data_IF_059036721864
#
_entry.id   IF_059036721864
#
_cell.length_a   1.000
_cell.length_b   1.000
_cell.length_c   1.000
_cell.angle_alpha   90.00
_cell.angle_beta   90.00
_cell.angle_gamma   90.00
#
_symmetry.space_group_name_H-M   'P 1'
#
loop_
_entity.id
_entity.type
_entity.pdbx_description
1 polymer ?
#
# COMPACT_ATOMS: atom_id res chain seq x y z
N UNK A 1 -0.87 -4.54 21.56
CA UNK A 1 -1.82 -4.70 20.10
C UNK A 1 -0.64 -4.95 18.61
N UNK A 2 -0.93 -5.48 18.22
CA UNK A 2 -0.34 -5.94 17.22
C UNK A 2 -0.60 -4.63 15.72
N UNK A 3 0.38 -4.35 15.22
CA UNK A 3 0.67 -3.87 13.76
C UNK A 3 0.00 -4.99 13.09
N UNK A 4 0.26 -6.11 12.88
CA UNK A 4 -0.64 -7.45 12.33
C UNK A 4 -2.34 -7.20 12.37
N UNK A 5 -2.87 -6.60 13.22
CA UNK A 5 -4.20 -6.27 13.41
C UNK A 5 -5.02 -5.28 12.98
N UNK A 6 -4.06 -4.54 12.82
CA UNK A 6 -4.43 -3.09 12.07
C UNK A 6 -4.09 -3.43 10.17
N UNK A 7 -2.94 -4.23 9.98
CA UNK A 7 -2.66 -4.77 8.53
C UNK A 7 -4.08 -5.70 8.18
N UNK A 8 -4.26 -6.58 8.99
CA UNK A 8 -5.38 -7.58 8.53
C UNK A 8 -6.63 -6.96 8.36
N UNK A 9 -7.23 -6.11 9.76
CA UNK A 9 -8.34 -4.71 9.67
C UNK A 9 -8.60 -4.60 7.93
N UNK A 10 -7.58 -3.40 8.06
CA UNK A 10 -7.11 -2.82 6.34
C UNK A 10 -7.14 -3.65 5.23
N UNK A 11 -6.88 -4.54 5.85
CA UNK A 11 -7.16 -5.66 4.10
C UNK A 11 -8.57 -5.89 4.32
N UNK A 12 -8.89 -6.64 5.17
CA UNK A 12 -10.37 -6.69 5.59
C UNK A 12 -11.54 -6.01 4.81
N UNK A 13 -10.76 -4.03 4.74
CA UNK A 13 -11.48 -3.19 4.23
C UNK A 13 -11.41 -3.34 2.72
N UNK A 14 -10.67 -3.73 2.46
CA UNK A 14 -10.65 -4.08 1.01
C UNK A 14 -9.06 -2.95 0.24
N UNK A 15 -8.48 -2.62 1.23
CA UNK A 15 -7.40 -2.20 0.81
C UNK A 15 -6.24 -2.86 -0.08
N UNK A 16 -5.21 -2.68 -0.73
CA UNK A 16 -4.49 -3.26 -1.46
C UNK A 16 -3.42 -3.36 -0.84
N UNK A 17 -2.35 -3.97 -0.55
CA UNK A 17 -1.19 -4.04 -0.09
C UNK A 17 -0.57 -3.63 -0.13
N UNK A 18 0.08 -2.03 -0.87
CA UNK A 18 0.34 -1.11 -1.38
C UNK A 18 -0.58 0.26 -0.58
N UNK A 19 -1.79 -0.08 -0.61
CA UNK A 19 -3.39 0.94 0.57
C UNK A 19 -2.17 0.78 1.55
N UNK A 20 -2.64 -0.42 2.54
CA UNK A 20 -2.73 -0.89 3.56
C UNK A 20 -1.47 -0.21 4.56
N UNK A 21 0.08 -0.63 3.84
CA UNK A 21 1.16 -0.22 3.86
C UNK A 21 1.44 1.64 4.08
N UNK A 22 1.03 2.22 3.27
CA UNK A 22 1.00 3.32 3.04
C UNK A 22 0.23 4.26 3.88
N UNK A 23 -0.99 3.78 4.64
CA UNK A 23 -1.96 4.20 5.60
C UNK A 23 -1.16 3.80 6.70
N UNK A 24 -1.01 2.85 7.27
CA UNK A 24 0.21 2.60 8.20
C UNK A 24 1.80 3.22 8.44
N UNK A 25 2.37 3.47 7.51
CA UNK A 25 3.27 4.59 7.20
C UNK A 25 2.73 6.13 8.04
N UNK A 26 1.63 6.33 7.44
CA UNK A 26 1.31 7.65 8.01
C UNK A 26 1.08 7.35 9.60
N UNK A 27 -0.29 6.80 9.56
CA UNK A 27 -0.54 6.66 11.19
C UNK A 27 0.44 6.45 12.44
N UNK A 28 1.33 5.62 11.66
CA UNK A 28 3.16 5.62 12.37
C UNK A 28 3.72 6.97 12.61
N UNK A 29 3.20 7.41 11.82
CA UNK A 29 4.09 8.92 11.69
C UNK A 29 3.17 9.84 12.66
N UNK A 30 2.04 9.79 13.06
CA UNK A 30 1.10 10.60 13.76
C UNK A 30 1.48 9.55 15.50
N UNK A 31 1.32 8.73 15.53
CA UNK A 31 0.93 8.04 16.89
C UNK A 31 1.78 7.07 17.65
N UNK A 32 2.77 6.20 16.30
CA UNK A 32 3.24 4.66 16.22
C UNK A 32 2.23 3.70 16.53
N UNK A 33 1.25 3.87 15.83
CA UNK A 33 0.19 3.08 15.90
C UNK A 33 -0.13 2.75 16.94
N UNK A 34 -0.36 3.62 17.79
CA UNK A 34 -0.91 3.62 19.13
C UNK A 34 -2.29 4.61 19.41
N UNK A 35 -3.11 3.92 20.00
CA UNK A 35 -4.77 4.21 19.74
C UNK A 35 -5.20 5.02 20.61
N UNK A 36 -4.28 5.35 21.75
CA UNK A 36 -4.35 5.64 23.32
C UNK A 36 -3.67 7.18 23.23
N UNK A 37 -2.89 7.22 22.13
CA UNK A 37 -1.71 8.08 21.71
C UNK A 37 -2.30 9.98 22.11
N UNK A 38 -2.01 10.26 23.05
CA UNK A 38 -2.12 11.70 23.61
C UNK A 38 -0.76 12.55 22.60
N UNK A 39 -0.95 13.62 22.03
CA UNK A 39 0.03 14.54 21.67
C UNK A 39 0.99 14.79 22.29
N UNK A 40 2.21 14.39 22.36
CA UNK A 40 3.27 14.20 22.91
C UNK A 40 3.56 15.53 23.81
N UNK A 41 3.59 16.64 22.99
CA UNK A 41 3.29 18.20 23.50
C UNK A 41 1.63 18.59 24.31
N UNK A 42 1.03 18.09 24.50
CA UNK A 42 -0.05 18.49 25.27
C UNK A 42 -0.15 17.38 26.66
N UNK A 43 0.85 16.49 26.79
CA UNK A 43 0.81 15.72 28.03
C UNK A 43 1.21 17.03 29.00
N UNK A 44 2.25 17.64 28.75
CA UNK A 44 3.10 18.50 29.89
C UNK A 44 2.04 19.98 29.84
N UNK A 45 1.30 20.19 28.91
CA UNK A 45 0.21 21.34 28.59
C UNK A 45 -0.99 21.27 29.27
N UNK A 46 -1.41 19.34 29.43
CA UNK A 46 -2.97 19.29 29.66
C UNK A 46 -2.50 18.34 31.61
N UNK A 47 -1.03 18.20 31.48
CA UNK A 47 -0.64 17.75 33.19
C UNK A 47 -1.41 16.09 33.17
N UNK A 48 -1.55 15.14 32.31
CA UNK A 48 -1.92 13.99 31.71
C UNK A 48 -0.77 13.00 31.03
N UNK A 49 -0.98 12.12 31.63
CA UNK A 49 -0.33 10.97 30.21
C UNK A 49 -1.54 10.24 29.62
N UNK A 50 -0.94 9.46 28.05
CA UNK A 50 -2.02 8.77 27.18
C UNK A 50 -3.18 7.94 28.12
N UNK A 51 -2.58 7.33 29.02
CA UNK A 51 -3.57 6.38 30.21
C UNK A 51 -4.81 6.90 30.61
N UNK A 52 -4.15 8.37 31.35
CA UNK A 52 -5.25 9.15 32.40
C UNK A 52 -5.65 9.77 31.43
N UNK A 53 -5.40 10.54 30.30
CA UNK A 53 -6.55 11.37 30.15
C UNK A 53 -7.65 10.43 29.11
N UNK A 54 -6.91 9.60 28.25
CA UNK A 54 -8.28 8.09 27.77
C UNK A 54 -9.03 8.40 29.08
N UNK A 55 -8.68 7.78 30.25
CA UNK A 55 -9.34 7.27 31.23
C UNK A 55 -10.65 8.49 31.96
N UNK A 56 -9.83 9.58 31.71
CA UNK A 56 -10.65 10.80 32.40
C UNK A 56 -11.63 11.16 31.12
N UNK A 57 -11.43 10.98 29.80
CA UNK A 57 -12.33 11.25 29.11
C UNK A 57 -13.54 9.96 28.43
N UNK A 58 -13.18 9.13 28.77
CA UNK A 58 -14.39 7.66 28.66
C UNK A 58 -15.34 8.03 30.20
N UNK A 59 -14.63 8.48 31.33
CA UNK A 59 -15.36 8.63 32.32
C UNK A 59 -16.12 9.55 32.23
N UNK A 60 -15.67 10.95 31.78
CA UNK A 60 -16.95 12.06 31.17
C UNK A 60 -16.15 13.04 32.22
N UNK A 61 -15.60 13.23 33.20
CA UNK A 61 -14.61 13.62 33.98
C UNK A 61 -13.82 14.84 33.40
N UNK A 62 -13.29 14.78 31.82
CA UNK A 62 -12.65 15.56 31.23
C UNK A 62 -13.62 15.59 30.17
N UNK A 63 -14.10 17.08 30.36
CA UNK A 63 -15.42 17.69 29.36
C UNK A 63 -14.76 18.44 28.10
N UNK A 64 -13.48 18.75 27.90
CA UNK A 64 -12.79 19.46 26.81
C UNK A 64 -12.16 18.55 25.99
N UNK A 65 -12.76 17.41 25.70
CA UNK A 65 -11.90 16.78 25.09
C UNK A 65 -11.97 17.18 23.22
N UNK A 66 -13.16 17.22 22.79
CA UNK A 66 -13.91 18.28 21.87
C UNK A 66 -12.95 19.77 21.48
N UNK A 67 -12.62 20.09 22.61
CA UNK A 67 -11.93 21.58 22.19
C UNK A 67 -10.50 21.85 22.47
N UNK A 68 -9.73 21.15 23.35
CA UNK A 68 -8.78 21.11 23.81
C UNK A 68 -7.46 21.41 22.65
N UNK A 69 -8.31 20.75 21.72
CA UNK A 69 -6.90 21.04 20.42
C UNK A 69 -5.82 20.50 20.59
N UNK A 70 -5.42 18.84 21.13
CA UNK A 70 -4.28 18.29 21.67
C UNK A 70 -4.95 16.68 20.43
N UNK A 71 -4.31 16.70 19.85
CA UNK A 71 -4.25 15.57 19.18
C UNK A 71 -4.44 14.17 19.81
N UNK A 72 -5.30 13.06 19.23
CA UNK A 72 -5.33 11.99 19.90
C UNK A 72 -5.69 11.14 18.79
N UNK A 73 -5.05 9.64 19.44
CA UNK A 73 -5.21 8.35 19.01
C UNK A 73 -4.45 8.04 17.46
N UNK A 74 -5.25 6.73 16.76
CA UNK A 74 -4.31 7.00 16.12
C UNK A 74 -3.79 7.76 14.74
N UNK A 75 -4.85 8.40 14.00
CA UNK A 75 -4.74 9.46 13.32
C UNK A 75 -4.18 10.86 13.82
N UNK A 76 -4.16 11.00 14.90
CA UNK A 76 -4.19 12.44 15.63
C UNK A 76 -5.18 13.70 15.68
N UNK A 77 -6.50 12.56 16.09
CA UNK A 77 -7.60 13.85 15.83
C UNK A 77 -7.37 14.50 16.39
N UNK A 78 -7.36 16.37 15.66
CA UNK A 78 -7.40 17.40 16.49
C UNK A 78 -8.75 18.26 16.67
N UNK A 79 -9.22 18.45 14.90
CA UNK A 79 -10.63 19.49 15.09
C UNK A 79 -11.11 18.90 15.75
N UNK A 80 -11.96 19.81 16.26
CA UNK A 80 -13.01 19.38 17.04
C UNK A 80 -14.10 18.50 17.19
N UNK A 81 -14.57 19.10 15.35
CA UNK A 81 -15.58 18.08 15.19
C UNK A 81 -15.18 16.88 14.45
N UNK A 82 -14.21 16.63 14.79
CA UNK A 82 -13.74 14.97 14.59
C UNK A 82 -13.39 14.28 16.11
N UNK A 83 -12.92 15.12 16.64
CA UNK A 83 -12.76 14.44 18.29
C UNK A 83 -14.17 14.49 18.17
N UNK A 84 -15.29 15.14 18.60
CA UNK A 84 -16.60 15.04 19.09
C UNK A 84 -17.34 14.27 18.39
N UNK A 85 -16.69 13.38 16.67
CA UNK A 85 -17.46 12.66 16.41
C UNK A 85 -17.09 11.71 16.56
N UNK A 86 -15.41 10.99 16.68
CA UNK A 86 -14.51 10.27 17.24
C UNK A 86 -15.34 9.67 18.60
N UNK A 87 -15.43 10.61 19.34
CA UNK A 87 -16.14 11.02 21.32
C UNK A 87 -17.82 9.83 20.98
N UNK A 88 -18.19 10.64 19.75
CA UNK A 88 -20.10 9.63 19.72
C UNK A 88 -19.92 8.48 19.06
N UNK A 89 -18.83 8.01 18.20
CA UNK A 89 -18.68 6.71 17.83
C UNK A 89 -18.06 5.65 19.12
N UNK A 90 -17.62 6.39 19.90
CA UNK A 90 -16.91 5.34 20.87
C UNK A 90 -18.21 5.54 21.96
N UNK A 91 -18.80 5.88 22.45
CA UNK A 91 -20.07 6.25 23.08
C UNK A 91 -21.21 5.27 22.63
N UNK A 92 -21.48 5.58 21.31
CA UNK A 92 -22.10 4.46 20.34
C UNK A 92 -21.79 2.97 20.45
N UNK A 93 -20.70 2.93 20.22
CA UNK A 93 -20.20 1.47 20.07
C UNK A 93 -19.81 0.96 21.57
N UNK A 94 -19.97 1.86 22.98
CA UNK A 94 -20.04 1.54 24.46
C UNK A 94 -18.18 0.76 24.34
N UNK A 95 -17.69 1.13 23.68
CA UNK A 95 -16.02 1.62 23.56
C UNK A 95 -15.18 2.41 24.07
N UNK A 96 -13.82 2.00 24.63
CA UNK A 96 -13.07 3.32 24.91
C UNK A 96 -12.77 4.04 23.73
N UNK A 97 -11.92 5.74 24.11
CA UNK A 97 -12.23 5.96 23.09
C UNK A 97 -10.65 5.78 22.26
N UNK A 98 -9.93 5.15 23.28
CA UNK A 98 -8.50 3.98 22.81
C UNK A 98 -9.01 3.08 22.46
N UNK A 99 -10.05 3.12 22.20
CA UNK A 99 -10.54 1.07 22.04
C UNK A 99 -9.69 1.01 20.10
N UNK A 100 -8.84 0.21 19.88
CA UNK A 100 -8.38 -0.11 18.40
C UNK A 100 -9.10 0.16 17.68
N UNK A 101 -10.35 -1.54 17.29
CA UNK A 101 -11.05 -1.55 16.69
C UNK A 101 -11.90 -0.56 16.20
N UNK A 102 -12.42 -0.03 17.26
CA UNK A 102 -13.46 1.54 17.21
C UNK A 102 -12.65 2.30 16.43
N UNK A 103 -11.86 2.80 16.81
CA UNK A 103 -10.83 4.08 15.74
C UNK A 103 -10.66 3.33 14.61
N UNK A 104 -9.90 2.34 14.12
CA UNK A 104 -10.17 1.70 13.07
C UNK A 104 -11.64 1.92 12.09
N UNK A 105 -12.38 1.28 12.87
CA UNK A 105 -14.14 1.72 11.87
C UNK A 105 -14.41 3.30 11.56
N UNK A 106 -14.10 4.00 12.75
CA UNK A 106 -14.16 4.99 12.66
C UNK A 106 -13.27 5.72 11.73
N UNK A 107 -11.62 5.80 11.36
CA UNK A 107 -11.38 5.72 10.38
C UNK A 107 -11.71 5.71 9.37
N UNK A 108 -12.60 3.83 8.65
CA UNK A 108 -12.59 3.85 7.60
C UNK A 108 -14.09 4.59 7.46
N UNK A 109 -14.92 5.12 8.22
CA UNK A 109 -16.10 5.83 8.57
C UNK A 109 -15.93 7.13 7.40
N UNK A 110 -14.47 7.62 8.38
CA UNK A 110 -14.47 9.10 7.41
C UNK A 110 -13.76 9.08 6.33
N UNK A 111 -12.75 7.92 5.91
CA UNK A 111 -12.83 7.98 4.69
C UNK A 111 -13.44 7.41 3.22
N UNK A 112 -14.54 6.98 4.43
CA UNK A 112 -15.79 6.47 3.08
C UNK A 112 -16.77 7.53 2.64
N UNK A 113 -16.36 8.64 3.85
CA UNK A 113 -17.57 9.50 3.75
C UNK A 113 -16.86 10.67 3.08
N UNK A 114 -16.01 11.28 3.82
CA UNK A 114 -15.31 12.59 3.63
C UNK A 114 -14.11 12.39 2.75
N UNK A 115 -13.64 11.24 2.07
CA UNK A 115 -12.38 11.52 2.02
C UNK A 115 -11.65 10.23 0.91
N UNK A 116 -13.39 10.34 -0.35
CA UNK A 116 -13.26 8.83 -1.06
C UNK A 116 -12.50 9.00 -2.16
N UNK A 117 -11.84 9.72 -2.76
CA UNK A 117 -10.77 9.79 -3.75
C UNK A 117 -9.37 9.13 -2.89
N UNK A 118 -9.41 9.54 -1.16
CA UNK A 118 -8.39 8.80 -0.85
C UNK A 118 -8.47 7.04 -0.58
N UNK A 119 -9.69 7.00 -0.26
CA UNK A 119 -10.04 5.87 0.02
C UNK A 119 -9.91 4.86 -1.53
N UNK A 120 -10.68 5.10 -2.45
CA UNK A 120 -10.17 4.56 -3.66
C UNK A 120 -8.58 4.71 -4.18
N UNK A 121 -7.95 5.10 -4.14
CA UNK A 121 -6.13 4.86 -4.31
C UNK A 121 -5.89 3.84 -3.39
N UNK A 122 -6.09 4.12 -2.08
CA UNK A 122 -5.84 2.90 -1.25
C UNK A 122 -6.42 1.96 -1.42
N UNK A 123 -7.43 1.40 -2.47
CA UNK A 123 -7.80 0.23 -2.75
C UNK A 123 -7.66 0.10 -4.34
N UNK A 124 -6.50 0.82 -4.87
CA UNK A 124 -6.62 0.74 -6.24
C UNK A 124 -4.82 0.34 -6.66
N UNK A 125 -4.29 1.43 -5.89
CA UNK A 125 -2.32 1.53 -5.82
C UNK A 125 -1.74 0.50 -5.83
N UNK A 126 -0.86 0.04 -6.25
CA UNK A 126 0.26 -0.76 -6.29
C UNK A 126 1.23 -0.48 -5.53
N UNK A 127 1.44 1.26 -5.64
CA UNK A 127 2.62 2.05 -4.74
C UNK A 127 2.77 2.64 -3.63
N UNK A 128 3.03 1.72 -2.88
CA UNK A 128 3.76 2.29 -1.64
C UNK A 128 3.52 3.83 -1.02
N UNK A 129 4.31 3.99 -2.02
CA UNK A 129 4.35 5.63 -2.12
C UNK A 129 3.25 6.41 -2.95
N UNK A 130 2.47 6.12 -3.43
CA UNK A 130 1.15 6.77 -4.16
C UNK A 130 -0.13 6.55 -2.70
N UNK A 131 0.12 5.90 -2.62
CA UNK A 131 -0.59 5.29 -0.94
C UNK A 131 -0.15 6.33 0.32
N UNK A 132 0.88 6.26 0.15
CA UNK A 132 1.15 7.22 1.65
C UNK A 132 1.39 8.94 0.97
N UNK A 133 1.79 9.33 -0.17
CA UNK A 133 1.24 10.51 -0.59
C UNK A 133 -0.18 10.73 -0.23
N UNK A 134 -1.07 10.63 -0.95
CA UNK A 134 -2.24 10.85 -0.96
C UNK A 134 -3.03 10.68 0.42
N UNK A 135 -2.88 10.03 1.23
CA UNK A 135 -3.13 10.60 2.83
C UNK A 135 -2.11 11.30 3.36
N UNK A 136 -1.29 11.78 3.37
CA UNK A 136 -0.42 12.84 4.12
C UNK A 136 -1.41 14.27 3.31
N UNK A 137 -1.26 14.32 2.02
CA UNK A 137 -1.74 15.46 1.16
C UNK A 137 -3.32 15.50 1.46
N UNK A 138 -4.41 14.48 1.68
CA UNK A 138 -5.49 15.34 1.69
C UNK A 138 -6.05 14.90 2.90
N UNK A 139 -5.64 13.58 3.46
CA UNK A 139 -6.49 13.41 4.65
C UNK A 139 -5.27 13.82 5.92
N UNK A 140 -4.33 13.50 6.30
CA UNK A 140 -4.00 14.18 7.32
C UNK A 140 -3.66 15.56 7.35
N UNK A 141 -3.05 16.06 6.18
CA UNK A 141 -2.73 17.66 5.94
C UNK A 141 -1.80 18.11 6.97
N UNK A 142 -0.62 17.78 7.42
CA UNK A 142 0.29 18.26 8.03
C UNK A 142 0.89 19.16 7.96
N UNK A 143 1.72 20.19 8.66
CA UNK A 143 1.91 21.45 8.36
C UNK A 143 3.15 21.66 7.55
N UNK A 144 4.16 20.56 7.46
CA UNK A 144 5.13 20.08 6.77
C UNK A 144 4.73 18.93 5.92
N UNK A 145 4.46 19.13 4.63
CA UNK A 145 4.29 18.32 3.48
C UNK A 145 5.45 18.39 2.57
N UNK A 146 6.70 18.56 3.26
CA UNK A 146 8.13 18.11 2.24
C UNK A 146 8.20 17.06 1.73
N UNK A 147 8.71 17.24 0.55
CA UNK A 147 9.47 15.79 -0.08
C UNK A 147 10.27 15.17 0.82
N UNK A 148 10.96 15.76 1.56
CA UNK A 148 11.48 14.94 2.95
C UNK A 148 10.29 14.41 3.73
N UNK A 149 9.65 14.78 4.00
CA UNK A 149 8.00 14.62 5.26
C UNK A 149 7.37 13.07 4.27
N UNK A 150 6.92 13.81 3.46
CA UNK A 150 6.55 12.40 2.09
C UNK A 150 7.05 10.93 1.92
N UNK A 151 8.65 11.12 1.60
CA UNK A 151 9.55 10.08 1.37
C UNK A 151 9.61 9.54 2.99
N UNK A 152 9.91 10.20 3.75
CA UNK A 152 9.66 9.80 5.16
C UNK A 152 8.92 8.33 5.14
N UNK A 153 7.71 8.70 5.38
CA UNK A 153 6.72 8.21 6.09
C UNK A 153 5.81 6.88 4.95
N UNK A 154 6.37 7.50 3.35
CA UNK A 154 6.23 6.27 2.62
C UNK A 154 7.56 4.94 2.95
N UNK A 155 8.19 5.35 3.68
CA UNK A 155 9.84 4.37 4.07
C UNK A 155 9.49 3.57 5.16
N UNK A 156 8.54 4.45 5.68
CA UNK A 156 7.41 3.55 6.99
C UNK A 156 6.52 2.78 6.62
N UNK A 157 6.26 3.18 5.31
CA UNK A 157 4.54 2.40 4.83
C UNK A 157 5.97 1.19 3.75
N UNK A 158 6.57 1.17 3.56
CA UNK A 158 7.87 -0.03 3.22
C UNK A 158 7.99 -1.11 4.07
N UNK A 159 8.11 -0.49 5.48
CA UNK A 159 8.93 -1.61 6.03
C UNK A 159 7.26 -2.14 6.58
N UNK A 160 5.90 -2.01 6.50
CA UNK A 160 4.79 -2.80 6.75
C UNK A 160 4.26 -3.36 5.80
N UNK A 161 4.51 -2.88 4.11
CA UNK A 161 4.45 -3.44 3.29
C UNK A 161 5.59 -4.86 3.39
N UNK A 162 6.92 -4.51 3.17
CA UNK A 162 7.65 -5.97 3.18
C UNK A 162 7.66 -7.15 4.55
N UNK A 163 6.88 -6.57 5.68
CA UNK A 163 6.59 -7.00 6.74
C UNK A 163 5.38 -7.88 6.38
N UNK A 164 4.70 -7.38 5.83
CA UNK A 164 2.80 -8.02 5.94
C UNK A 164 2.44 -8.72 4.60
N UNK A 165 2.83 -7.63 3.29
CA UNK A 165 2.84 -8.27 1.90
C UNK A 165 3.16 -9.49 2.09
N UNK A 166 1.60 -10.49 1.03
CA UNK A 166 2.79 -11.90 1.26
C UNK A 166 3.45 -11.90 0.02
N UNK A 167 4.65 -12.21 0.51
CA UNK A 167 5.93 -12.72 0.00
C UNK A 167 6.03 -14.10 -0.90
N UNK A 168 4.95 -13.78 -2.29
CA UNK A 168 5.11 -14.29 -2.96
C UNK A 168 4.18 -16.16 -2.68
N UNK A 169 3.14 -16.28 -2.05
CA UNK A 169 2.05 -17.47 -1.62
C UNK A 169 1.06 -17.07 -1.76
N UNK A 170 0.76 -15.98 -2.26
CA UNK A 170 -0.32 -15.52 -3.25
C UNK A 170 -0.31 -15.32 -4.92
N UNK A 171 -1.01 -16.28 -5.78
CA UNK A 171 -0.41 -16.22 -7.59
C UNK A 171 -0.41 -14.41 -7.60
N UNK A 172 0.64 -14.13 -7.86
CA UNK A 172 1.26 -12.54 -8.13
C UNK A 172 0.33 -12.84 -9.47
N UNK A 173 -0.82 -12.12 -9.84
CA UNK A 173 -1.83 -12.03 -11.18
C UNK A 173 -0.83 -11.58 -11.89
N UNK A 174 -0.09 -12.57 -12.54
CA UNK A 174 0.40 -11.95 -13.45
C UNK A 174 -0.34 -12.41 -14.86
N UNK A 175 -1.06 -11.68 -15.56
CA UNK A 175 -1.87 -11.23 -16.61
C UNK A 175 -1.31 -10.83 -18.16
N UNK A 176 -0.92 -12.29 -18.84
CA UNK A 176 -0.53 -11.50 -19.91
C UNK A 176 -1.55 -10.68 -20.64
N UNK A 177 -0.66 -9.99 -21.51
CA UNK A 177 -1.18 -9.20 -22.13
C UNK A 177 -2.21 -9.45 -23.26
N UNK A 178 -3.45 -8.75 -22.95
CA UNK A 178 -4.70 -9.12 -24.17
C UNK A 178 -3.93 -8.83 -25.48
N UNK A 179 -2.60 -8.19 -26.14
CA UNK A 179 -2.80 -7.22 -27.01
C UNK A 179 -1.66 -8.24 -27.72
N UNK A 180 -1.25 -9.59 -27.40
CA UNK A 180 -0.61 -10.26 -28.19
C UNK A 180 -1.18 -11.56 -28.58
N UNK A 181 -1.82 -11.32 -30.06
CA UNK A 181 -2.59 -12.27 -30.91
C UNK A 181 -1.82 -13.80 -31.57
N UNK A 182 -0.72 -13.88 -30.85
CA UNK A 182 0.81 -14.60 -31.16
C UNK A 182 1.19 -15.51 -29.84
N UNK A 183 0.68 -16.32 -30.08
CA UNK A 183 1.08 -17.34 -28.54
C UNK A 183 1.94 -18.25 -28.65
N UNK A 184 3.27 -18.44 -28.74
CA UNK A 184 4.44 -19.37 -28.96
C UNK A 184 5.66 -19.61 -27.89
N UNK A 185 4.96 -20.24 -26.70
CA UNK A 185 5.66 -20.35 -25.87
C UNK A 185 6.82 -21.27 -25.70
N UNK A 186 8.17 -20.46 -25.62
CA UNK A 186 9.48 -20.95 -25.66
C UNK A 186 9.64 -22.06 -24.25
N UNK A 187 10.69 -22.87 -24.80
CA UNK A 187 11.11 -23.57 -23.65
C UNK A 187 11.83 -23.16 -22.96
N UNK A 188 12.68 -21.97 -23.45
CA UNK A 188 13.89 -21.11 -22.29
C UNK A 188 13.38 -20.19 -21.59
N UNK A 189 12.98 -20.76 -20.92
CA UNK A 189 12.52 -19.82 -19.49
C UNK A 189 12.51 -20.58 -17.97
N UNK A 190 12.39 -20.16 -16.93
CA UNK A 190 12.09 -20.14 -15.74
C UNK A 190 11.18 -20.08 -14.99
N UNK A 191 10.39 -21.06 -14.82
CA UNK A 191 8.95 -20.83 -14.53
C UNK A 191 8.79 -20.52 -12.94
N UNK A 192 7.71 -20.22 -12.58
CA UNK A 192 7.22 -19.60 -11.18
C UNK A 192 7.94 -18.51 -11.01
N UNK A 193 7.95 -17.21 -11.46
CA UNK A 193 8.65 -15.73 -10.97
C UNK A 193 8.39 -15.43 -9.60
N UNK A 194 9.71 -15.33 -9.01
CA UNK A 194 9.45 -14.93 -7.63
C UNK A 194 9.01 -13.57 -7.20
N UNK A 195 9.22 -12.66 -8.35
CA UNK A 195 9.14 -11.61 -7.91
C UNK A 195 8.28 -10.69 -8.82
N UNK A 196 7.79 -9.58 -8.61
CA UNK A 196 7.14 -8.42 -9.21
C UNK A 196 7.70 -8.36 -10.66
N UNK A 197 7.15 -7.67 -11.97
CA UNK A 197 7.16 -7.16 -12.55
C UNK A 197 7.46 -5.62 -12.39
N UNK A 198 8.61 -4.47 -12.50
CA UNK A 198 9.00 -3.49 -12.11
C UNK A 198 9.42 -3.06 -13.35
N UNK A 199 10.25 -3.99 -14.18
CA UNK A 199 11.43 -3.23 -14.87
C UNK A 199 11.01 -4.11 -16.42
N UNK A 200 10.38 -3.11 -17.08
CA UNK A 200 10.33 -3.25 -18.92
C UNK A 200 12.09 -3.15 -19.42
N UNK A 201 12.79 -4.04 -20.11
CA UNK A 201 13.80 -4.15 -21.05
C UNK A 201 13.73 -4.64 -22.65
N UNK A 202 13.89 -3.69 -23.57
CA UNK A 202 13.81 -3.37 -24.73
C UNK A 202 15.20 -4.15 -25.21
N UNK A 203 14.83 -4.78 -26.25
CA UNK A 203 15.64 -5.13 -26.95
C UNK A 203 15.76 -5.23 -28.45
N UNK A 204 16.44 -4.90 -29.47
CA UNK A 204 15.99 -5.13 -31.11
C UNK A 204 16.31 -6.21 -31.73
N UNK A 205 15.26 -6.71 -32.56
CA UNK A 205 16.33 -7.61 -33.38
C UNK A 205 16.62 -6.62 -34.86
N UNK A 206 17.98 -8.06 -34.79
CA UNK A 206 18.53 -7.31 -36.52
C UNK A 206 17.88 -7.41 -37.34
N UNK A 207 17.16 -6.71 -38.01
CA UNK A 207 15.83 -6.99 -39.02
C UNK A 207 14.60 -6.60 -38.47
N UNK A 208 13.79 -6.66 -39.68
CA UNK A 208 12.29 -6.54 -39.64
C UNK A 208 12.34 -8.17 -40.03
N UNK A 209 11.48 -8.56 -38.18
CA UNK A 209 10.80 -9.49 -38.04
C UNK A 209 9.21 -9.57 -37.91
N UNK A 210 7.76 -10.05 -37.91
CA UNK A 210 6.64 -10.43 -37.54
C UNK A 210 6.79 -10.69 -36.08
N UNK A 211 6.13 -10.70 -35.71
CA UNK A 211 5.59 -11.45 -33.84
C UNK A 211 5.99 -13.06 -34.25
N UNK A 212 5.29 -13.41 -34.94
CA UNK A 212 5.41 -15.06 -35.54
C UNK A 212 6.78 -15.11 -35.57
N UNK A 213 7.01 -14.80 -36.16
CA UNK A 213 9.14 -15.15 -36.75
C UNK A 213 9.69 -14.59 -35.68
N UNK A 214 9.57 -13.47 -35.20
CA UNK A 214 10.42 -13.60 -33.45
C UNK A 214 10.13 -14.59 -32.42
N UNK A 215 9.26 -14.86 -32.46
CA UNK A 215 8.22 -15.91 -31.50
C UNK A 215 8.94 -17.29 -32.04
N UNK A 216 9.43 -17.66 -33.26
CA UNK A 216 9.39 -19.35 -33.19
C UNK A 216 11.00 -19.24 -33.40
N UNK A 217 12.31 -17.82 -33.49
CA UNK A 217 13.58 -18.02 -32.93
C UNK A 217 13.80 -18.23 -31.58
N UNK A 218 12.94 -18.60 -30.54
CA UNK A 218 13.35 -18.90 -29.42
C UNK A 218 12.20 -20.07 -29.01
N UNK A 219 12.13 -20.79 -29.79
CA UNK A 219 11.27 -22.26 -29.80
C UNK A 219 12.33 -23.04 -29.71
N UNK A 220 13.88 -23.29 -30.83
CA UNK A 220 14.49 -24.56 -30.12
C UNK A 220 15.10 -24.02 -28.90
N UNK A 221 15.08 -25.49 -28.00
CA UNK A 221 15.82 -25.26 -26.82
C UNK A 221 17.53 -25.34 -26.29
N UNK A 222 17.61 -24.94 -27.37
CA UNK A 222 19.47 -24.83 -27.77
C UNK A 222 19.73 -23.10 -27.83
N UNK A 223 18.69 -22.41 -28.00
CA UNK A 223 18.63 -21.26 -28.51
C UNK A 223 19.22 -20.27 -27.11
N UNK A 224 18.79 -20.92 -25.16
CA UNK A 224 19.13 -21.06 -24.47
C UNK A 224 18.89 -18.92 -24.43
N UNK A 225 18.21 -18.49 -24.83
CA UNK A 225 17.71 -17.10 -24.68
C UNK A 225 15.95 -17.14 -25.00
N UNK A 226 14.93 -15.98 -24.40
CA UNK A 226 13.77 -15.79 -24.77
C UNK A 226 13.52 -14.44 -24.43
N UNK A 227 12.26 -14.05 -24.59
CA UNK A 227 11.73 -12.79 -23.91
C UNK A 227 9.79 -12.96 -23.78
N UNK A 228 9.73 -12.45 -23.19
CA UNK A 228 8.53 -12.26 -22.88
C UNK A 228 7.10 -11.81 -23.85
N UNK A 229 7.54 -10.86 -24.83
CA UNK A 229 7.07 -10.50 -25.83
C UNK A 229 7.71 -9.82 -26.72
N UNK A 230 7.09 -10.13 -28.24
CA UNK A 230 7.78 -9.59 -29.50
C UNK A 230 6.81 -8.89 -30.42
N UNK A 231 7.10 -7.48 -30.31
CA UNK A 231 6.31 -6.84 -30.70
C UNK A 231 6.99 -6.61 -32.51
N UNK A 232 6.27 -7.16 -33.46
CA UNK A 232 6.35 -7.63 -35.01
C UNK A 232 6.54 -5.86 -35.80
N UNK A 233 7.02 -5.37 -36.76
CA UNK A 233 7.46 -4.58 -37.41
C UNK A 233 5.75 -4.26 -38.28
N UNK A 234 5.29 -5.05 -38.06
CA UNK A 234 3.62 -5.20 -38.52
C UNK A 234 2.47 -4.84 -37.41
N UNK A 235 3.36 -4.37 -36.51
CA UNK A 235 2.44 -4.15 -35.25
C UNK A 235 1.94 -5.80 -34.46
N UNK A 236 2.35 -6.49 -35.40
CA UNK A 236 1.67 -7.55 -34.48
C UNK A 236 2.52 -7.73 -33.10
N UNK A 237 1.74 -8.88 -32.19
CA UNK A 237 2.08 -8.62 -30.93
C UNK A 237 2.41 -10.27 -30.42
N UNK A 238 3.13 -10.97 -30.11
CA UNK A 238 3.98 -12.28 -29.62
C UNK A 238 4.31 -12.41 -28.46
N UNK A 239 3.00 -13.11 -27.83
CA UNK A 239 3.69 -13.71 -26.29
C UNK A 239 4.80 -15.02 -26.47
N UNK A 240 5.98 -15.39 -26.09
CA UNK A 240 6.91 -15.87 -26.02
C UNK A 240 7.01 -16.96 -24.65
N UNK A 241 6.74 -16.01 -23.40
CA UNK A 241 7.42 -16.77 -22.35
C UNK A 241 6.03 -16.14 -21.38
N UNK A 242 5.68 -16.59 -20.49
CA UNK A 242 4.31 -16.09 -19.69
C UNK A 242 4.61 -14.77 -18.75
N UNK A 243 4.20 -14.14 -18.37
CA UNK A 243 4.44 -13.27 -17.48
C UNK A 243 4.87 -13.95 -16.02
N UNK A 244 3.97 -14.94 -15.59
CA UNK A 244 4.00 -15.77 -14.17
C UNK A 244 5.51 -16.66 -14.51
N UNK A 245 6.30 -16.50 -15.78
CA UNK A 245 7.80 -17.14 -15.62
C UNK A 245 8.65 -16.23 -16.53
N UNK A 246 9.84 -16.44 -15.93
CA UNK A 246 11.29 -15.84 -16.14
C UNK A 246 11.24 -15.98 -17.60
N UNK A 247 11.71 -14.95 -18.62
CA UNK A 247 12.03 -14.98 -19.46
C UNK A 247 13.65 -15.10 -19.37
N UNK A 248 14.96 -15.64 -20.51
CA UNK A 248 15.98 -15.76 -20.01
C UNK A 248 17.09 -14.22 -21.59
N UNK A 249 16.51 -13.16 -21.03
CA UNK A 249 16.67 -12.10 -22.27
C UNK A 249 18.17 -11.32 -21.81
N UNK A 250 17.56 -10.81 -20.18
CA UNK A 250 18.69 -10.20 -19.60
C UNK A 250 20.10 -10.43 -18.96
N UNK A 251 20.33 -11.51 -18.78
CA UNK A 251 21.33 -12.13 -18.20
C UNK A 251 21.26 -12.16 -16.78
N UNK A 252 20.30 -11.68 -16.07
CA UNK A 252 19.83 -11.56 -15.00
C UNK A 252 19.86 -13.10 -14.36
N UNK A 253 19.81 -12.92 -12.95
CA UNK A 253 19.73 -14.18 -11.98
C UNK A 253 18.31 -13.93 -11.59
N UNK A 254 17.46 -14.94 -10.36
CA UNK A 254 16.25 -14.86 -9.57
C UNK A 254 17.41 -13.60 -8.25
N UNK A 255 18.32 -13.77 -7.85
CA UNK A 255 18.87 -12.97 -6.76
C UNK A 255 19.12 -11.36 -7.78
N UNK A 256 18.97 -10.98 -8.84
CA UNK A 256 19.86 -10.01 -9.17
C UNK A 256 18.34 -9.64 -10.63
N UNK A 257 17.66 -9.54 -10.87
CA UNK A 257 16.71 -9.50 -11.65
C UNK A 257 15.38 -10.11 -12.01
#
# INVERSE_FOLDING_TARGET
>A
MSEKTIWEYLKAQGLTDAGAAGLMGNLYAESGLRPNNLQNSYEGKLGMADAEYTEMVDRGTYANFGNDRAGYGLAQWTYPSRKAALLACAKAARKSIGDLEMQLGFLMQELSTGYKTVLNVLRTTVSVREASDIVLLQFERPADQSEARRKQRAEYGQKYFDKYAKKGGGVMGFTNSSLATVRMISPNRTPNRNHAIDTITIHCFVGQVTAKRGCEVFQPSSRKASCNYVVGYDGSIGLCVEEKDRSWCSGGTDKKG
#
